data_IF_945591831915
#
_entry.id   IF_945591831915
#
_cell.length_a   1.000
_cell.length_b   1.000
_cell.length_c   1.000
_cell.angle_alpha   90.00
_cell.angle_beta   90.00
_cell.angle_gamma   90.00
#
_symmetry.space_group_name_H-M   'P 1'
#
loop_
_entity.id
_entity.type
_entity.pdbx_description
1 polymer ?
#
# COMPACT_ATOMS: atom_id res chain seq x y z
N UNK A 1 -26.47 -32.28 -85.20
CA UNK A 1 -26.25 -33.28 -84.95
C UNK A 1 -24.79 -33.93 -84.66
N UNK A 2 -24.97 -34.66 -83.08
CA UNK A 2 -23.96 -35.20 -82.31
C UNK A 2 -22.84 -34.37 -81.86
N UNK A 3 -23.29 -33.88 -80.18
CA UNK A 3 -22.68 -34.34 -79.05
C UNK A 3 -21.85 -34.65 -79.34
N UNK A 4 -21.08 -33.52 -77.55
CA UNK A 4 -20.10 -33.92 -76.64
C UNK A 4 -19.53 -34.87 -76.16
N UNK A 5 -17.89 -35.23 -76.03
CA UNK A 5 -17.61 -35.84 -75.11
C UNK A 5 -16.65 -34.99 -74.16
N UNK A 6 -16.94 -34.21 -72.98
CA UNK A 6 -16.02 -33.59 -72.30
C UNK A 6 -15.10 -34.43 -71.66
N UNK A 7 -13.93 -33.67 -71.72
CA UNK A 7 -12.72 -34.19 -71.07
C UNK A 7 -13.14 -34.28 -69.04
N UNK A 8 -13.01 -34.84 -68.49
CA UNK A 8 -12.82 -34.46 -66.96
C UNK A 8 -11.56 -34.39 -66.56
N UNK A 9 -11.17 -32.91 -66.37
CA UNK A 9 -10.15 -33.20 -65.52
C UNK A 9 -10.01 -32.91 -64.27
N UNK A 10 -9.36 -34.02 -63.69
CA UNK A 10 -9.10 -34.60 -62.09
C UNK A 10 -8.35 -33.03 -61.26
N UNK A 11 -9.78 -32.43 -60.79
CA UNK A 11 -9.04 -31.97 -59.50
C UNK A 11 -7.90 -32.34 -58.54
N UNK A 12 -6.76 -31.85 -58.57
CA UNK A 12 -5.61 -32.58 -57.43
C UNK A 12 -6.18 -31.29 -56.53
N UNK A 13 -6.80 -31.81 -55.43
CA UNK A 13 -6.68 -31.31 -54.26
C UNK A 13 -5.72 -30.94 -53.29
N UNK A 14 -5.39 -29.61 -53.37
CA UNK A 14 -4.16 -29.69 -52.58
C UNK A 14 -3.25 -29.62 -51.43
N UNK A 15 -3.24 -30.30 -50.32
CA UNK A 15 -3.11 -30.39 -49.18
C UNK A 15 -2.80 -29.01 -48.42
N UNK A 16 -4.26 -28.44 -47.88
CA UNK A 16 -3.63 -27.59 -46.65
C UNK A 16 -2.80 -28.08 -45.43
N UNK A 17 -1.71 -27.26 -45.22
CA UNK A 17 -1.17 -28.02 -44.23
C UNK A 17 -1.48 -27.44 -42.88
N UNK A 18 -2.35 -27.89 -42.33
CA UNK A 18 -3.50 -27.57 -41.28
C UNK A 18 -2.39 -27.43 -39.83
N UNK A 19 -0.77 -28.12 -40.18
CA UNK A 19 -0.38 -28.06 -38.97
C UNK A 19 0.31 -26.49 -38.86
N UNK A 20 1.22 -25.57 -40.22
CA UNK A 20 1.45 -24.90 -39.90
C UNK A 20 0.36 -23.49 -39.36
N UNK A 21 -1.28 -23.54 -39.47
CA UNK A 21 -1.77 -22.59 -39.54
C UNK A 21 -2.31 -23.01 -37.73
N UNK A 22 -1.98 -23.83 -37.28
CA UNK A 22 -1.60 -23.75 -35.52
C UNK A 22 -0.81 -23.25 -34.81
N UNK A 23 0.80 -23.64 -35.80
CA UNK A 23 1.51 -23.10 -35.28
C UNK A 23 1.66 -21.71 -35.21
N UNK A 24 1.16 -20.94 -36.38
CA UNK A 24 0.99 -19.68 -36.75
C UNK A 24 0.32 -18.81 -35.23
N UNK A 25 -0.96 -19.91 -35.53
CA UNK A 25 -2.09 -18.80 -34.48
C UNK A 25 -1.91 -19.08 -33.08
N UNK A 26 -1.40 -20.01 -32.43
CA UNK A 26 -0.75 -20.46 -31.54
C UNK A 26 0.78 -19.17 -31.21
N UNK A 27 1.56 -18.97 -32.34
CA UNK A 27 2.21 -17.95 -32.04
C UNK A 27 1.65 -16.58 -32.07
N UNK A 28 0.97 -16.31 -32.80
CA UNK A 28 -0.07 -15.24 -32.49
C UNK A 28 -0.76 -14.46 -30.97
N UNK A 29 -1.04 -15.70 -30.73
CA UNK A 29 -1.78 -16.02 -29.78
C UNK A 29 -0.67 -15.64 -28.62
N UNK A 30 0.24 -16.52 -28.48
CA UNK A 30 1.58 -16.40 -27.65
C UNK A 30 2.10 -15.01 -27.12
N UNK A 31 2.71 -14.09 -28.69
CA UNK A 31 2.77 -13.13 -29.05
C UNK A 31 1.49 -11.83 -28.04
N UNK A 32 0.35 -12.13 -28.59
CA UNK A 32 -0.76 -11.26 -28.09
C UNK A 32 -1.17 -11.53 -26.33
N UNK A 33 -0.57 -12.78 -25.62
CA UNK A 33 -0.82 -13.01 -24.38
C UNK A 33 0.81 -12.24 -23.31
N UNK A 34 2.28 -12.56 -24.57
CA UNK A 34 2.90 -11.81 -23.87
C UNK A 34 3.08 -9.76 -23.63
N UNK A 35 2.12 -9.40 -25.40
CA UNK A 35 1.78 -8.05 -25.10
C UNK A 35 1.04 -7.49 -24.02
N UNK A 36 -0.23 -8.17 -23.85
CA UNK A 36 -1.19 -8.26 -22.81
C UNK A 36 -0.50 -8.37 -21.46
N UNK A 37 0.55 -9.22 -21.09
CA UNK A 37 1.63 -9.30 -19.62
C UNK A 37 2.30 -8.31 -19.87
N UNK A 38 3.17 -7.56 -20.94
CA UNK A 38 3.56 -7.13 -21.15
C UNK A 38 3.12 -5.00 -21.28
N UNK A 39 1.67 -5.06 -20.94
CA UNK A 39 0.70 -3.67 -20.50
C UNK A 39 -0.13 -3.70 -19.52
N UNK A 40 -0.35 -4.76 -18.82
CA UNK A 40 -0.96 -5.08 -17.86
C UNK A 40 -0.72 -4.83 -16.62
N UNK A 41 0.02 -3.64 -16.46
CA UNK A 41 0.08 -2.52 -15.25
C UNK A 41 -1.24 -2.77 -14.83
N UNK A 42 -1.22 -3.50 -13.56
CA UNK A 42 -2.62 -3.30 -12.53
C UNK A 42 -2.46 -2.51 -12.26
N UNK A 43 -2.43 -1.12 -12.46
CA UNK A 43 -3.33 -0.27 -11.64
C UNK A 43 -4.24 -0.02 -10.48
N UNK A 44 -3.47 -0.53 -9.57
CA UNK A 44 -3.98 -0.58 -8.02
C UNK A 44 -5.12 0.77 -7.59
N UNK A 45 -5.86 0.08 -7.88
CA UNK A 45 -6.87 1.50 -7.66
C UNK A 45 -7.27 0.98 -6.37
N UNK A 46 -7.21 0.91 -4.98
CA UNK A 46 -6.90 0.72 -3.48
C UNK A 46 -6.07 1.09 -2.63
N UNK A 47 -6.27 0.66 -1.59
CA UNK A 47 -5.11 0.87 -0.33
C UNK A 47 -5.17 -0.27 0.36
N UNK A 48 -4.23 -0.59 1.04
CA UNK A 48 -3.66 -1.78 1.74
C UNK A 48 -3.90 -1.65 3.07
N UNK A 49 -4.26 -1.76 4.08
CA UNK A 49 -4.06 -1.96 5.47
C UNK A 49 -3.33 -2.89 5.75
N UNK A 50 -2.30 -2.22 6.93
CA UNK A 50 -0.97 -3.00 7.52
C UNK A 50 -1.26 -3.07 8.84
N UNK A 51 -0.65 -3.83 9.74
CA UNK A 51 -1.00 -3.91 11.31
C UNK A 51 -2.20 -4.29 11.73
N UNK A 52 -3.03 -3.67 12.58
CA UNK A 52 -2.06 -2.69 13.85
C UNK A 52 -0.75 -3.29 14.41
N UNK A 53 -0.10 -2.58 14.80
CA UNK A 53 1.31 -3.32 15.75
C UNK A 53 0.82 -2.50 17.24
N UNK A 54 1.02 -3.14 18.33
CA UNK A 54 0.75 -3.09 19.74
C UNK A 54 -0.02 -3.72 19.88
N UNK A 55 -0.87 -3.60 21.29
CA UNK A 55 -1.61 -4.08 21.86
C UNK A 55 -3.35 -4.05 21.69
N UNK A 56 -4.05 -5.16 22.39
CA UNK A 56 -5.56 -5.04 22.42
C UNK A 56 -6.43 -3.59 23.54
N UNK A 57 -5.61 -3.20 24.05
CA UNK A 57 -6.39 -2.18 24.76
C UNK A 57 -6.77 -1.04 23.91
N UNK A 58 -7.77 -0.41 24.61
CA UNK A 58 -8.39 0.77 24.15
C UNK A 58 -9.38 0.54 22.75
N UNK A 59 -10.37 1.57 22.36
CA UNK A 59 -11.02 1.45 21.28
C UNK A 59 -10.65 1.62 19.83
N UNK A 60 -11.03 1.05 18.75
CA UNK A 60 -10.98 1.46 17.46
C UNK A 60 -10.78 2.63 16.51
N UNK A 61 -9.50 3.18 16.08
CA UNK A 61 -9.34 4.46 15.81
C UNK A 61 -9.24 4.19 14.15
N UNK A 62 -9.99 4.81 13.46
CA UNK A 62 -9.61 4.56 12.16
C UNK A 62 -9.95 6.11 11.15
N UNK A 63 -8.63 6.22 10.72
CA UNK A 63 -8.20 7.54 9.92
C UNK A 63 -7.70 6.83 8.06
N UNK A 64 -8.93 6.31 7.62
CA UNK A 64 -9.09 6.10 6.27
C UNK A 64 -8.88 7.03 5.06
N UNK A 65 -8.26 6.54 4.01
CA UNK A 65 -7.82 7.77 3.06
C UNK A 65 -9.78 7.52 2.41
N UNK A 66 -10.15 8.78 1.78
CA UNK A 66 -11.12 9.09 1.03
C UNK A 66 -11.34 8.72 -0.57
N UNK A 67 -12.01 8.67 -1.37
CA UNK A 67 -12.36 8.02 -2.49
C UNK A 67 -10.82 9.00 -3.44
N UNK A 68 -10.47 9.96 -3.31
CA UNK A 68 -9.41 10.92 -3.59
C UNK A 68 -8.56 10.79 -2.60
N UNK A 69 -7.24 9.76 -3.03
CA UNK A 69 -6.42 9.29 -1.75
C UNK A 69 -5.68 11.03 -1.89
N UNK A 70 -5.34 10.65 -1.03
CA UNK A 70 -4.58 12.32 -0.66
C UNK A 70 -3.53 12.19 0.50
N UNK A 71 -2.49 12.66 0.54
CA UNK A 71 -1.06 12.72 1.04
C UNK A 71 -0.88 13.17 3.01
N UNK A 72 -0.34 12.29 3.45
CA UNK A 72 -0.36 12.99 4.80
C UNK A 72 0.95 14.32 4.65
N UNK A 73 0.11 15.73 5.31
CA UNK A 73 0.96 16.76 5.41
C UNK A 73 1.35 17.23 7.10
N UNK A 74 0.98 16.40 7.73
CA UNK A 74 1.00 16.70 9.48
C UNK A 74 1.16 15.44 10.31
N UNK A 75 1.79 15.05 10.86
CA UNK A 75 1.25 14.54 12.42
C UNK A 75 1.83 15.08 13.41
N UNK A 76 0.25 15.87 14.60
CA UNK A 76 0.82 16.20 15.70
C UNK A 76 0.96 14.64 16.98
N UNK A 77 1.82 14.62 17.63
CA UNK A 77 2.27 13.72 18.37
C UNK A 77 2.37 14.30 19.88
N UNK A 78 1.92 13.79 20.64
CA UNK A 78 2.13 13.56 22.09
C UNK A 78 2.90 12.61 22.67
N UNK A 79 3.99 12.69 23.62
CA UNK A 79 4.56 11.32 24.21
C UNK A 79 5.48 11.94 25.68
N UNK A 80 5.56 10.40 26.63
CA UNK A 80 5.96 10.71 27.54
C UNK A 80 6.78 9.91 27.64
N UNK A 81 6.61 8.21 28.57
CA UNK A 81 7.23 7.20 28.86
C UNK A 81 6.44 6.75 27.39
N UNK A 82 5.59 6.87 26.94
CA UNK A 82 4.97 6.10 25.41
C UNK A 82 4.18 6.97 24.72
N UNK A 83 3.70 6.93 23.69
CA UNK A 83 2.85 7.69 22.74
C UNK A 83 1.42 7.43 23.81
N UNK A 84 0.92 8.86 23.43
CA UNK A 84 -0.08 9.33 24.77
C UNK A 84 -1.38 10.02 23.89
N UNK A 85 -0.62 10.70 22.72
CA UNK A 85 -1.83 11.02 21.51
C UNK A 85 -1.06 11.27 20.08
N UNK A 86 -2.29 11.11 19.14
CA UNK A 86 -1.64 11.46 18.19
C UNK A 86 -2.65 11.83 17.39
N UNK A 87 -2.55 12.88 16.16
CA UNK A 87 -3.53 13.53 15.33
C UNK A 87 -2.72 13.32 13.66
N UNK A 88 -3.86 13.13 12.92
CA UNK A 88 -2.97 12.83 11.50
C UNK A 88 -3.44 13.90 10.64
N UNK A 89 -3.09 14.83 9.71
CA UNK A 89 -3.59 15.86 9.07
C UNK A 89 -3.11 15.39 7.47
N UNK A 90 -4.09 15.22 6.29
CA UNK A 90 -4.06 15.11 4.90
C UNK A 90 -4.43 16.61 3.96
N UNK A 91 -4.10 16.64 2.94
CA UNK A 91 -4.40 17.71 2.08
C UNK A 91 -5.81 17.89 2.49
N UNK A 92 -6.69 17.36 2.64
CA UNK A 92 -8.55 17.92 3.11
C UNK A 92 -8.86 17.50 4.31
N UNK A 93 -8.30 16.77 5.19
CA UNK A 93 -8.79 16.22 6.37
C UNK A 93 -7.83 16.34 7.56
N UNK A 94 -8.41 16.29 8.66
CA UNK A 94 -7.27 16.44 9.96
C UNK A 94 -8.81 15.08 10.91
N UNK A 95 -7.84 14.76 11.49
CA UNK A 95 -8.34 13.59 12.19
C UNK A 95 -8.79 13.83 13.50
N UNK A 96 -9.54 13.11 14.18
CA UNK A 96 -9.83 13.08 15.50
C UNK A 96 -8.57 12.84 16.06
N UNK A 97 -8.65 13.05 17.61
CA UNK A 97 -7.30 13.48 18.30
C UNK A 97 -7.18 11.71 19.08
N UNK A 98 -6.50 11.11 19.07
CA UNK A 98 -6.11 9.55 19.65
C UNK A 98 -5.75 9.42 20.51
N UNK A 99 -5.75 9.17 21.73
CA UNK A 99 -5.14 9.23 23.01
C UNK A 99 -5.79 10.62 24.07
N UNK A 100 -5.38 10.59 25.03
CA UNK A 100 -5.92 11.88 25.90
C UNK A 100 -4.86 13.14 26.27
N UNK A 101 -3.29 12.57 26.20
CA UNK A 101 -2.26 13.30 26.49
C UNK A 101 -2.26 14.79 25.40
N UNK A 102 -1.42 15.65 26.10
CA UNK A 102 -1.83 16.76 24.62
C UNK A 102 -0.25 16.66 23.29
N UNK A 103 -0.75 16.95 22.15
CA UNK A 103 0.04 17.11 21.21
C UNK A 103 1.23 18.39 21.51
N UNK A 104 2.37 17.75 21.67
CA UNK A 104 3.40 18.36 22.05
C UNK A 104 4.37 18.98 20.73
N UNK A 105 4.41 18.13 19.87
CA UNK A 105 5.63 18.11 18.16
C UNK A 105 4.34 17.76 17.16
N UNK A 106 4.92 18.26 16.63
CA UNK A 106 4.51 18.65 15.18
C UNK A 106 5.49 18.10 13.72
N UNK A 107 5.75 17.00 13.23
CA UNK A 107 5.94 17.10 11.76
C UNK A 107 5.13 17.33 10.28
N UNK A 108 5.70 17.70 9.91
CA UNK A 108 5.23 18.51 9.04
C UNK A 108 5.86 18.12 7.65
N UNK A 109 5.22 17.55 6.66
CA UNK A 109 5.48 17.02 5.17
C UNK A 109 4.97 17.91 3.85
N UNK A 110 6.54 17.89 2.58
CA UNK A 110 6.00 19.17 2.00
C UNK A 110 5.36 17.83 0.59
N UNK A 111 4.30 17.52 0.98
CA UNK A 111 3.24 16.90 -0.36
C UNK A 111 3.12 17.76 -1.26
N UNK A 112 2.82 17.08 -2.60
CA UNK A 112 2.87 15.90 -3.17
C UNK A 112 4.45 15.19 -3.14
N UNK A 113 5.21 16.16 -3.12
CA UNK A 113 6.81 15.85 -3.23
C UNK A 113 7.37 15.26 -2.49
N UNK A 114 7.10 16.13 -0.71
CA UNK A 114 7.58 14.99 0.15
C UNK A 114 6.31 13.76 0.81
N UNK A 115 6.71 12.58 0.66
CA UNK A 115 5.62 12.13 1.67
C UNK A 115 6.21 10.91 2.49
N UNK A 116 5.68 9.85 3.10
CA UNK A 116 5.71 8.41 4.26
C UNK A 116 5.97 7.85 3.66
N UNK A 117 7.18 7.14 3.31
CA UNK A 117 7.50 5.56 2.91
C UNK A 117 7.57 4.68 3.71
N UNK A 118 8.01 4.84 4.46
CA UNK A 118 8.10 3.62 6.00
C UNK A 118 8.06 4.20 6.87
N UNK A 119 7.67 3.22 8.23
CA UNK A 119 7.06 3.55 9.38
C UNK A 119 8.28 2.46 10.25
N UNK A 120 8.76 3.02 11.04
CA UNK A 120 8.97 1.76 12.50
C UNK A 120 8.65 2.38 13.56
N UNK A 121 8.80 1.81 14.71
CA UNK A 121 8.85 2.01 16.27
C UNK A 121 8.82 0.80 17.06
N UNK A 122 8.43 0.97 18.26
CA UNK A 122 8.61 -0.04 19.13
C UNK A 122 7.35 -0.35 19.93
N UNK A 123 6.80 -1.32 20.68
CA UNK A 123 5.85 -1.29 21.16
C UNK A 123 6.34 -1.72 22.94
N UNK A 124 5.41 -1.37 23.58
CA UNK A 124 6.34 -2.42 25.13
C UNK A 124 6.26 -3.28 25.28
N UNK A 125 6.30 -4.45 26.17
CA UNK A 125 6.65 -5.47 26.82
C UNK A 125 5.27 -5.39 27.64
N UNK A 126 4.21 -6.62 27.69
CA UNK A 126 3.64 -6.89 28.73
C UNK A 126 2.77 -7.91 28.21
N UNK A 127 2.43 -9.01 29.82
CA UNK A 127 2.11 -10.19 28.94
C UNK A 127 0.33 -9.69 29.33
N UNK A 128 -0.27 -9.22 29.82
CA UNK A 128 -1.40 -8.40 29.51
C UNK A 128 -1.54 -7.40 28.49
N UNK A 129 -1.99 -8.70 27.22
CA UNK A 129 -2.35 -7.58 25.85
C UNK A 129 -2.98 -6.43 25.68
N UNK A 130 -3.76 -6.01 26.61
CA UNK A 130 -4.34 -4.80 26.87
C UNK A 130 -3.42 -4.12 27.16
N UNK A 131 -2.59 -4.10 28.00
CA UNK A 131 -1.76 -2.98 28.41
C UNK A 131 -0.33 -2.51 27.54
N UNK A 132 -0.09 -3.28 26.26
CA UNK A 132 0.79 -3.22 25.60
C UNK A 132 0.21 -1.70 24.75
N UNK A 133 1.22 -0.83 24.45
CA UNK A 133 1.12 0.49 24.00
C UNK A 133 2.49 0.90 23.18
N UNK A 134 2.08 1.51 22.12
CA UNK A 134 3.38 2.11 21.21
C UNK A 134 3.98 3.11 22.23
N UNK A 135 5.48 2.47 21.97
CA UNK A 135 6.44 3.24 22.77
C UNK A 135 7.26 4.52 21.79
N UNK A 136 7.48 3.94 20.60
CA UNK A 136 8.14 4.76 19.67
C UNK A 136 7.41 4.68 18.51
N UNK A 137 7.41 5.81 17.67
CA UNK A 137 7.43 5.70 16.23
C UNK A 137 8.30 6.65 15.86
N UNK A 138 8.80 6.41 14.15
CA UNK A 138 9.61 6.84 13.50
C UNK A 138 9.35 6.84 12.40
N UNK A 139 9.40 7.97 11.74
CA UNK A 139 8.18 8.29 10.31
C UNK A 139 9.92 8.37 9.19
N UNK A 140 9.45 8.24 7.80
CA UNK A 140 11.20 8.04 7.15
C UNK A 140 10.11 8.57 5.56
N UNK A 141 10.86 9.61 5.31
CA UNK A 141 9.80 10.11 3.82
C UNK A 141 10.95 9.61 2.21
N UNK A 142 10.25 9.82 1.53
CA UNK A 142 11.00 9.08 0.00
C UNK A 142 12.71 10.72 -0.11
N UNK A 143 12.23 11.45 0.76
CA UNK A 143 13.75 12.49 0.56
C UNK A 143 14.75 12.03 1.77
N UNK A 144 14.64 10.97 2.12
CA UNK A 144 15.47 10.42 3.15
C UNK A 144 15.51 11.07 3.93
N UNK A 145 14.80 11.60 4.90
CA UNK A 145 14.34 12.35 6.10
C UNK A 145 13.90 11.68 7.09
N UNK A 146 14.07 11.45 8.91
CA UNK A 146 13.98 10.53 9.45
C UNK A 146 13.26 11.41 10.79
N UNK A 147 12.13 11.13 11.44
CA UNK A 147 11.56 11.75 12.17
C UNK A 147 11.29 10.81 13.41
N UNK A 148 12.15 10.99 14.67
CA UNK A 148 11.55 9.78 15.80
C UNK A 148 11.10 10.55 16.46
N UNK A 149 9.82 9.52 17.26
CA UNK A 149 8.81 10.41 18.76
C UNK A 149 8.85 9.04 20.08
N UNK A 150 9.07 9.42 21.15
CA UNK A 150 9.17 8.23 22.25
C UNK A 150 10.16 8.50 23.23
N UNK A 151 10.86 8.22 24.33
CA UNK A 151 11.35 8.32 24.67
C UNK A 151 12.54 7.48 24.57
N UNK A 152 13.88 8.26 24.92
CA UNK A 152 15.62 7.52 24.56
C UNK A 152 15.54 6.55 24.78
N UNK A 153 15.02 5.78 25.51
CA UNK A 153 15.19 4.21 26.03
C UNK A 153 13.76 3.68 25.79
N UNK A 154 14.45 2.72 25.32
CA UNK A 154 12.91 1.32 24.46
C UNK A 154 13.09 0.43 25.01
N UNK A 155 12.27 -0.50 25.71
CA UNK A 155 12.48 -1.23 26.15
C UNK A 155 11.36 -2.91 25.59
N UNK A 156 10.73 -2.05 24.68
CA UNK A 156 10.09 -3.37 23.68
C UNK A 156 10.21 -4.13 22.87
N UNK A 157 9.56 -4.36 21.86
CA UNK A 157 9.80 -5.04 20.62
C UNK A 157 9.73 -4.15 19.29
N UNK A 158 10.55 -4.08 18.44
CA UNK A 158 11.01 -3.45 17.35
C UNK A 158 9.93 -3.79 16.58
N UNK A 159 9.27 -3.00 15.77
CA UNK A 159 8.38 -3.12 14.13
C UNK A 159 8.84 -2.40 13.38
N UNK A 160 9.21 -2.92 12.31
CA UNK A 160 9.70 -2.20 10.94
C UNK A 160 8.41 -2.53 9.78
N UNK A 161 8.27 -1.47 8.64
CA UNK A 161 7.56 -1.84 7.29
C UNK A 161 8.63 -1.31 6.31
N UNK A 162 8.93 -1.95 5.46
CA UNK A 162 10.32 -1.59 4.29
C UNK A 162 8.81 -1.65 3.41
N UNK A 163 8.74 -0.54 2.93
CA UNK A 163 7.44 -0.29 1.82
C UNK A 163 8.59 0.37 0.71
N UNK A 164 8.87 -0.34 -0.44
CA UNK A 164 9.43 0.02 -1.54
C UNK A 164 8.54 0.48 -2.96
N UNK A 165 8.29 1.58 -3.23
CA UNK A 165 7.45 2.37 -3.59
C UNK A 165 5.91 2.39 -3.20
N UNK A 166 5.86 3.16 -2.26
CA UNK A 166 4.50 3.20 -1.89
C UNK A 166 4.84 4.66 -0.87
N UNK A 167 3.19 4.89 -0.70
CA UNK A 167 3.22 5.74 -0.07
C UNK A 167 2.49 5.62 1.14
N UNK A 168 2.55 6.11 2.38
CA UNK A 168 1.25 6.08 3.68
C UNK A 168 0.31 7.14 3.66
N UNK A 169 -0.74 7.07 3.18
CA UNK A 169 -2.02 8.04 3.14
C UNK A 169 -3.15 7.50 3.99
N UNK A 170 -3.08 6.76 5.32
CA UNK A 170 -3.79 6.69 6.25
C UNK A 170 -3.31 5.90 7.37
N UNK A 171 -4.21 5.94 8.67
CA UNK A 171 -4.03 5.40 9.72
C UNK A 171 -4.69 4.68 9.84
N UNK A 172 -4.67 3.55 10.86
CA UNK A 172 -5.42 2.70 11.77
C UNK A 172 -4.98 2.49 12.95
N UNK A 173 -5.95 2.10 14.02
CA UNK A 173 -5.17 1.96 15.30
C UNK A 173 -6.27 1.54 16.71
N UNK A 174 -5.45 1.63 17.83
CA UNK A 174 -6.11 1.54 18.52
C UNK A 174 -5.69 3.01 19.85
N UNK A 175 -6.51 3.18 20.48
CA UNK A 175 -6.04 4.30 21.63
C UNK A 175 -7.13 4.39 22.59
N UNK A 176 -6.87 4.23 23.88
CA UNK A 176 -7.22 4.60 24.96
C UNK A 176 -7.06 6.17 25.67
N UNK A 177 -6.35 5.96 26.89
CA UNK A 177 -6.11 7.55 27.12
C UNK A 177 -4.33 7.24 26.34
N UNK A 178 -3.69 6.13 26.39
CA UNK A 178 -2.71 6.24 24.94
C UNK A 178 -2.84 5.44 24.29
N UNK A 179 -1.87 5.28 23.01
CA UNK A 179 -1.75 4.87 22.21
C UNK A 179 -1.19 3.25 22.26
N UNK A 180 -2.40 2.22 21.99
CA UNK A 180 -2.10 1.14 22.40
C UNK A 180 -1.34 0.39 21.00
N UNK A 181 -2.11 0.65 19.94
CA UNK A 181 -1.45 0.21 18.36
C UNK A 181 -1.72 0.95 17.12
N UNK A 182 -1.08 1.09 16.61
CA UNK A 182 -1.16 1.72 15.15
C UNK A 182 -0.89 0.83 13.83
N UNK A 183 -1.60 1.18 12.95
CA UNK A 183 -1.19 0.53 11.79
C UNK A 183 -1.45 2.30 10.39
N UNK A 184 -1.44 1.34 9.56
CA UNK A 184 -1.53 2.23 8.28
C UNK A 184 -1.75 1.86 7.11
N UNK A 185 -2.76 2.80 6.04
CA UNK A 185 -2.88 2.38 4.60
C UNK A 185 -1.78 3.21 3.90
N UNK A 186 -1.59 2.18 3.04
CA UNK A 186 -0.90 2.44 2.12
C UNK A 186 -1.34 2.39 0.57
N UNK A 187 -0.99 2.94 -0.17
CA UNK A 187 -1.14 2.57 -1.79
C UNK A 187 0.47 2.87 -2.41
N UNK A 188 0.50 1.73 -3.71
CA UNK A 188 1.41 2.00 -4.77
C UNK A 188 1.96 3.57 -5.31
N UNK A 189 3.08 3.62 -4.84
CA UNK A 189 3.64 5.00 -5.47
C UNK A 189 4.81 4.43 -6.61
N UNK A 190 3.73 3.59 -7.94
CA UNK A 190 4.75 3.75 -8.82
C UNK A 190 4.03 4.51 -9.92
N UNK A 191 4.42 5.68 -10.76
CA UNK A 191 4.27 6.38 -11.91
C UNK A 191 3.43 5.58 -13.04
N UNK A 192 2.82 5.02 -13.56
CA UNK A 192 2.30 4.62 -14.74
C UNK A 192 2.66 5.32 -16.15
N UNK A 193 4.07 4.67 -16.34
CA UNK A 193 4.47 5.56 -17.69
C UNK A 193 3.60 6.05 -18.76
#
# INVERSE_FOLDING_TARGET
MQVELVAINTIQEKPTPLIQIDQQQQLYKVFDIQQMANQARICFSGTIKLGPWGGKGGNSMEFEPDTNITSITAIDIGYGEVLNALQFTSTDKKSEKWGTGDLTQTVRFNGPDEYLNLISGTTTKNNDKKKIFVESLTFYTNKGKQYTYGPATKTGDAFSIPMANAEVVGFSGRAGDQINAIGIYVIPHESCP
#
